data_IF_521536845268
#
_entry.id   IF_521536845268
#
_cell.length_a   1.000
_cell.length_b   1.000
_cell.length_c   1.000
_cell.angle_alpha   90.00
_cell.angle_beta   90.00
_cell.angle_gamma   90.00
#
_symmetry.space_group_name_H-M   'P 1'
#
loop_
_entity.id
_entity.type
_entity.pdbx_description
1 polymer ?
#
# COMPACT_ATOMS: atom_id res chain seq x y z
N UNK A 1 -27.00 -32.20 -71.13
CA UNK A 1 -26.52 -30.49 -70.93
C UNK A 1 -25.02 -31.59 -70.08
N UNK A 2 -24.07 -31.87 -71.12
CA UNK A 2 -22.52 -31.38 -71.11
C UNK A 2 -22.22 -31.90 -69.83
N UNK A 3 -21.09 -33.05 -69.68
CA UNK A 3 -19.95 -32.63 -70.20
C UNK A 3 -18.90 -32.20 -69.31
N UNK A 4 -17.54 -32.88 -68.70
CA UNK A 4 -16.44 -33.93 -68.97
C UNK A 4 -15.61 -33.55 -68.28
N UNK A 5 -14.88 -34.85 -67.70
CA UNK A 5 -13.36 -34.37 -67.49
C UNK A 5 -12.37 -34.08 -66.22
N UNK A 6 -11.57 -34.43 -65.72
CA UNK A 6 -10.29 -35.29 -66.13
C UNK A 6 -10.10 -35.17 -64.55
N UNK A 7 -9.27 -36.15 -64.35
CA UNK A 7 -8.39 -36.96 -63.90
C UNK A 7 -6.51 -36.22 -63.63
N UNK A 8 -5.65 -36.58 -63.49
CA UNK A 8 -4.11 -36.76 -63.40
C UNK A 8 -3.75 -35.93 -62.41
N UNK A 9 -2.41 -36.17 -61.59
CA UNK A 9 -1.47 -37.24 -61.61
C UNK A 9 -1.11 -37.31 -59.55
N UNK A 10 -0.52 -38.64 -59.77
CA UNK A 10 0.84 -39.14 -59.88
C UNK A 10 1.77 -39.03 -58.37
N UNK A 11 2.03 -39.90 -58.49
CA UNK A 11 3.42 -40.82 -57.38
C UNK A 11 4.31 -39.55 -57.40
N UNK A 12 5.01 -39.60 -56.67
CA UNK A 12 6.62 -39.86 -56.05
C UNK A 12 6.90 -39.12 -54.34
N UNK A 13 7.36 -40.06 -53.45
CA UNK A 13 8.18 -40.14 -52.57
C UNK A 13 9.77 -39.80 -52.99
N UNK A 14 9.80 -39.19 -52.46
CA UNK A 14 11.42 -38.43 -52.01
C UNK A 14 11.50 -36.71 -51.32
N UNK A 15 11.58 -36.76 -50.35
CA UNK A 15 12.43 -36.01 -49.82
C UNK A 15 13.25 -34.32 -50.13
N UNK A 16 12.83 -33.14 -49.35
CA UNK A 16 13.43 -32.38 -49.08
C UNK A 16 13.50 -31.69 -47.63
N UNK A 17 14.85 -31.49 -47.37
CA UNK A 17 14.47 -30.76 -46.20
C UNK A 17 14.57 -29.02 -46.29
N UNK A 18 14.19 -28.20 -45.12
CA UNK A 18 14.22 -27.44 -44.50
C UNK A 18 12.86 -26.69 -43.61
N UNK A 19 13.07 -25.98 -42.99
CA UNK A 19 14.07 -25.26 -42.06
C UNK A 19 13.26 -25.09 -40.74
N UNK A 20 13.87 -24.95 -39.75
CA UNK A 20 13.78 -24.82 -38.31
C UNK A 20 13.02 -23.35 -38.22
N UNK A 21 11.77 -22.60 -38.47
CA UNK A 21 11.13 -21.59 -37.44
C UNK A 21 11.27 -21.88 -36.11
N UNK A 22 12.07 -21.79 -35.44
CA UNK A 22 12.18 -21.54 -34.05
C UNK A 22 11.25 -20.86 -33.51
N UNK A 23 10.06 -21.74 -33.38
CA UNK A 23 9.03 -21.74 -32.16
C UNK A 23 9.63 -20.83 -30.68
N UNK A 24 10.22 -20.02 -30.55
CA UNK A 24 10.16 -20.01 -29.14
C UNK A 24 8.84 -19.50 -28.29
N UNK A 25 8.20 -20.20 -28.23
CA UNK A 25 7.13 -19.97 -27.16
C UNK A 25 7.67 -19.93 -25.74
N UNK A 26 8.47 -18.90 -25.80
CA UNK A 26 8.86 -18.51 -24.54
C UNK A 26 8.04 -18.56 -23.28
N UNK A 27 7.62 -19.99 -22.55
CA UNK A 27 6.98 -20.10 -21.72
C UNK A 27 7.37 -18.61 -20.91
N UNK A 28 6.01 -17.68 -20.40
CA UNK A 28 6.09 -16.84 -19.47
C UNK A 28 5.51 -17.08 -18.53
N UNK A 29 6.74 -17.63 -17.23
CA UNK A 29 7.35 -17.96 -16.54
C UNK A 29 6.52 -16.76 -15.75
N UNK A 30 5.44 -16.99 -15.20
CA UNK A 30 4.52 -15.92 -13.93
C UNK A 30 5.41 -15.87 -12.65
N UNK A 31 6.08 -14.88 -12.58
CA UNK A 31 7.11 -14.92 -11.39
C UNK A 31 6.14 -14.42 -10.27
N UNK A 32 6.50 -15.41 -9.00
CA UNK A 32 5.75 -15.12 -8.03
C UNK A 32 5.45 -13.79 -7.16
N UNK A 33 4.39 -13.28 -7.13
CA UNK A 33 4.67 -11.82 -5.99
C UNK A 33 5.37 -11.28 -5.57
N UNK A 34 6.58 -10.63 -5.35
CA UNK A 34 7.42 -10.34 -4.30
C UNK A 34 6.23 -9.94 -2.97
N UNK A 35 6.60 -10.33 -1.89
CA UNK A 35 5.62 -10.43 -0.19
C UNK A 35 6.08 -8.55 0.16
N UNK A 36 5.03 -8.04 0.71
CA UNK A 36 4.91 -7.11 0.84
C UNK A 36 5.95 -6.19 1.89
N UNK A 37 6.03 -7.13 2.96
CA UNK A 37 7.27 -7.46 3.82
C UNK A 37 8.88 -6.90 2.93
N UNK A 38 8.74 -7.53 2.16
CA UNK A 38 9.92 -8.00 1.26
C UNK A 38 10.21 -6.16 0.64
N UNK A 39 9.78 -5.83 -0.05
CA UNK A 39 9.50 -4.17 -1.19
C UNK A 39 9.42 -3.38 0.23
N UNK A 40 9.05 -3.61 1.34
CA UNK A 40 8.82 -2.56 2.47
C UNK A 40 10.54 -2.49 2.97
N UNK A 41 10.73 -3.53 3.41
CA UNK A 41 12.62 -3.73 3.71
C UNK A 41 13.15 -3.17 2.81
N UNK A 42 12.96 -3.25 1.09
CA UNK A 42 13.84 -3.13 0.37
C UNK A 42 13.73 -1.73 0.04
N UNK A 43 12.88 -1.49 0.25
CA UNK A 43 12.07 0.70 0.20
C UNK A 43 12.91 0.84 1.31
N UNK A 44 13.07 0.59 2.90
CA UNK A 44 13.82 1.08 3.76
C UNK A 44 15.59 1.18 3.43
N UNK A 45 15.85 -0.01 2.76
CA UNK A 45 17.21 -0.16 3.03
C UNK A 45 17.73 0.78 1.58
N UNK A 46 17.24 1.19 0.70
CA UNK A 46 17.14 2.40 -0.32
C UNK A 46 17.34 3.44 0.42
N UNK A 47 16.52 3.85 1.00
CA UNK A 47 16.72 5.08 1.64
C UNK A 47 17.40 5.39 2.53
N UNK A 48 18.10 4.13 3.54
CA UNK A 48 19.10 4.40 4.31
C UNK A 48 20.42 4.37 3.46
N UNK A 49 20.31 3.67 2.30
CA UNK A 49 21.43 3.51 1.44
C UNK A 49 22.02 5.49 1.13
N UNK A 50 20.93 5.93 0.94
CA UNK A 50 20.99 7.70 0.47
C UNK A 50 21.48 8.52 2.04
N UNK A 51 21.69 8.02 3.00
CA UNK A 51 21.40 8.68 4.77
C UNK A 51 20.18 9.05 4.99
N UNK A 52 19.14 8.67 4.51
CA UNK A 52 18.01 9.55 4.60
C UNK A 52 17.18 8.51 6.11
N UNK A 53 17.17 9.08 7.20
CA UNK A 53 17.02 8.22 8.37
C UNK A 53 15.96 8.29 9.18
N UNK A 54 15.55 9.75 9.00
CA UNK A 54 13.93 9.84 9.25
C UNK A 54 12.97 9.47 8.42
N UNK A 55 12.82 8.16 7.91
CA UNK A 55 11.34 7.40 7.44
C UNK A 55 10.28 7.30 8.53
N UNK A 56 8.92 7.82 7.44
CA UNK A 56 7.91 7.94 7.71
C UNK A 56 6.78 7.00 7.15
N UNK A 57 5.86 6.43 7.65
CA UNK A 57 5.15 5.29 6.93
C UNK A 57 4.04 6.46 6.59
N UNK A 58 3.39 6.60 5.79
CA UNK A 58 2.18 6.57 5.68
C UNK A 58 1.44 5.53 4.27
N UNK A 59 -0.32 5.13 5.24
CA UNK A 59 -0.93 4.51 4.17
C UNK A 59 -2.24 4.93 4.47
N UNK A 60 -3.00 4.40 3.50
CA UNK A 60 -4.44 5.04 2.97
C UNK A 60 -5.30 4.04 2.89
N UNK A 61 -6.30 3.66 3.71
CA UNK A 61 -7.36 2.56 3.53
C UNK A 61 -6.80 1.39 3.59
N UNK A 62 -6.60 0.10 3.25
CA UNK A 62 -6.54 -0.66 3.28
C UNK A 62 -4.89 -0.96 3.21
N UNK A 63 -4.09 0.51 2.92
CA UNK A 63 -2.83 0.30 3.27
C UNK A 63 -2.08 0.85 4.91
N UNK A 64 -3.56 1.47 5.02
CA UNK A 64 -3.17 1.60 6.83
C UNK A 64 -3.11 0.67 7.35
N UNK A 65 -4.33 -0.13 7.42
CA UNK A 65 -4.63 -1.43 7.91
C UNK A 65 -2.65 -2.27 7.60
N UNK A 66 -2.19 -2.46 6.74
CA UNK A 66 -1.11 -3.17 5.97
C UNK A 66 -0.03 -2.41 7.03
N UNK A 67 0.28 -1.25 7.16
CA UNK A 67 1.43 -0.53 7.42
C UNK A 67 1.37 -0.99 9.57
N UNK A 68 -0.04 -1.02 10.18
CA UNK A 68 0.01 -1.40 11.45
C UNK A 68 0.79 -2.69 11.49
N UNK A 69 0.30 -4.22 10.31
CA UNK A 69 0.21 -5.24 10.88
C UNK A 69 2.12 -5.50 10.76
N UNK A 70 2.48 -4.69 9.61
CA UNK A 70 3.97 -5.01 9.40
C UNK A 70 4.72 -4.53 10.64
N UNK A 71 3.89 -3.10 11.20
CA UNK A 71 4.73 -2.68 12.60
C UNK A 71 4.93 -3.33 13.68
N UNK A 72 3.51 -4.34 13.82
CA UNK A 72 3.21 -5.33 14.76
C UNK A 72 3.94 -6.69 14.84
N UNK A 73 3.96 -7.08 13.46
CA UNK A 73 4.96 -8.44 12.75
C UNK A 73 6.77 -8.07 12.83
N UNK A 74 7.41 -7.18 12.95
CA UNK A 74 8.76 -6.34 12.55
C UNK A 74 8.94 -4.77 13.16
N UNK A 75 10.06 -5.28 13.85
CA UNK A 75 11.03 -3.48 14.53
C UNK A 75 11.51 -2.87 12.96
N UNK A 76 10.68 -1.85 12.11
CA UNK A 76 11.25 -1.02 11.06
C UNK A 76 11.89 -0.05 12.08
N UNK A 77 12.78 0.51 11.13
CA UNK A 77 13.50 1.90 11.79
C UNK A 77 12.31 3.32 11.08
N UNK A 78 11.37 3.01 11.66
CA UNK A 78 10.12 4.52 11.32
C UNK A 78 10.03 5.38 12.61
N UNK A 79 10.06 6.42 12.32
CA UNK A 79 9.66 7.96 13.24
C UNK A 79 8.68 8.35 13.47
N UNK A 80 8.02 7.49 12.57
CA UNK A 80 6.36 7.83 12.47
C UNK A 80 5.63 7.30 11.76
N UNK A 81 3.82 6.98 12.19
CA UNK A 81 3.04 6.93 11.28
C UNK A 81 1.47 7.42 11.28
N UNK A 82 1.30 7.43 10.01
CA UNK A 82 0.34 8.31 9.26
C UNK A 82 -0.58 7.21 8.79
N UNK A 83 -1.94 7.04 9.32
CA UNK A 83 -3.03 6.46 8.83
C UNK A 83 -4.05 7.22 8.45
N UNK A 84 -4.35 7.70 6.99
CA UNK A 84 -5.59 7.72 5.97
C UNK A 84 -6.52 7.01 5.84
N UNK A 85 -8.04 7.24 6.26
CA UNK A 85 -8.59 6.89 6.09
C UNK A 85 -8.64 5.22 6.65
N UNK A 86 -7.91 5.08 7.66
CA UNK A 86 -8.27 3.33 8.25
C UNK A 86 -9.47 3.07 8.31
N UNK A 87 -10.06 1.64 8.00
CA UNK A 87 -11.02 1.25 7.93
C UNK A 87 -11.79 0.70 9.48
N UNK A 88 -12.66 -0.01 9.95
CA UNK A 88 -13.32 -0.50 10.57
C UNK A 88 -12.09 -1.71 10.66
N UNK A 89 -11.23 -1.78 12.24
CA UNK A 89 -10.65 -2.99 12.26
C UNK A 89 -10.38 -2.87 13.39
N UNK A 90 -10.85 -4.49 13.92
CA UNK A 90 -10.49 -4.93 15.55
C UNK A 90 -9.12 -4.60 16.41
N UNK A 91 -8.65 -3.39 16.51
CA UNK A 91 -7.81 -3.18 17.29
C UNK A 91 -7.52 -3.60 18.23
N UNK A 92 -6.88 -4.84 18.88
CA UNK A 92 -6.87 -5.04 19.83
C UNK A 92 -5.70 -4.38 20.78
N UNK A 93 -5.22 -4.86 21.67
CA UNK A 93 -4.28 -4.44 22.71
C UNK A 93 -2.84 -3.92 21.53
N UNK A 94 -2.66 -4.00 20.36
CA UNK A 94 -1.53 -4.16 20.00
C UNK A 94 -1.28 -2.75 19.11
N UNK A 95 -2.48 -1.77 19.48
CA UNK A 95 -2.04 -0.27 19.23
C UNK A 95 -0.90 0.09 20.76
N UNK A 96 -1.43 -0.34 21.62
CA UNK A 96 -0.83 0.01 23.36
C UNK A 96 0.95 -0.08 22.83
N UNK A 97 1.52 -1.14 21.93
CA UNK A 97 2.88 -0.96 21.87
C UNK A 97 3.75 -0.15 20.75
N UNK A 98 2.98 0.66 20.14
CA UNK A 98 3.24 1.60 19.30
C UNK A 98 4.07 3.16 20.52
N UNK A 99 5.20 2.80 20.32
CA UNK A 99 5.87 4.11 20.89
C UNK A 99 6.43 5.25 19.67
N UNK A 100 6.46 5.18 18.59
CA UNK A 100 6.35 6.18 17.60
C UNK A 100 5.29 7.00 17.25
N UNK A 101 5.61 8.29 17.21
CA UNK A 101 3.97 9.57 16.95
C UNK A 101 3.05 9.05 15.86
N UNK A 102 1.78 9.13 16.14
CA UNK A 102 0.97 8.35 15.15
C UNK A 102 -0.41 9.43 14.67
N UNK A 103 -0.18 9.57 13.57
CA UNK A 103 -1.71 10.12 13.35
C UNK A 103 -2.84 9.81 12.59
N UNK A 104 -3.76 9.63 13.25
CA UNK A 104 -4.95 9.14 12.27
C UNK A 104 -6.03 10.44 11.83
N UNK A 105 -5.95 10.38 10.24
CA UNK A 105 -7.19 11.21 9.67
C UNK A 105 -7.91 10.49 8.86
N UNK A 106 -9.15 10.88 9.49
CA UNK A 106 -10.77 10.04 8.71
C UNK A 106 -11.64 11.32 8.05
N UNK A 107 -12.23 11.01 6.86
CA UNK A 107 -13.12 12.06 6.46
C UNK A 107 -14.73 11.93 7.02
N UNK A 108 -15.09 13.02 7.39
CA UNK A 108 -16.67 12.78 7.71
C UNK A 108 -17.70 11.82 7.51
N UNK A 109 -17.53 12.09 5.53
CA UNK A 109 -18.26 11.55 4.72
C UNK A 109 -17.85 9.90 4.52
N UNK A 110 -16.90 9.25 5.44
CA UNK A 110 -16.23 8.02 5.39
C UNK A 110 -17.06 6.96 5.38
N UNK A 111 -16.61 5.93 4.99
CA UNK A 111 -17.13 4.68 5.38
C UNK A 111 -18.05 4.58 6.59
N UNK A 112 -19.08 3.84 6.53
CA UNK A 112 -20.09 3.68 7.88
C UNK A 112 -19.07 3.07 8.54
N UNK A 113 -18.99 3.25 10.26
CA UNK A 113 -18.38 2.75 11.19
C UNK A 113 -16.74 3.01 11.50
N UNK A 114 -16.25 4.06 10.30
CA UNK A 114 -15.15 4.57 11.18
C UNK A 114 -15.17 5.37 11.38
N UNK A 115 -15.62 6.66 11.88
CA UNK A 115 -15.83 7.68 12.93
C UNK A 115 -16.17 6.86 14.97
N UNK A 116 -16.82 5.84 14.89
CA UNK A 116 -16.80 4.57 15.71
C UNK A 116 -15.29 4.31 16.02
N UNK A 117 -15.08 3.60 14.84
CA UNK A 117 -13.59 2.73 15.40
C UNK A 117 -12.61 3.92 15.62
N UNK A 118 -12.91 5.22 15.31
CA UNK A 118 -11.35 6.00 15.77
C UNK A 118 -11.79 6.41 17.09
N UNK A 119 -13.48 6.85 17.51
CA UNK A 119 -13.75 7.02 18.88
C UNK A 119 -12.92 6.07 19.54
N UNK A 120 -12.88 5.00 19.65
CA UNK A 120 -12.96 3.52 20.23
C UNK A 120 -11.30 3.57 20.34
N UNK A 121 -10.66 3.62 18.95
CA UNK A 121 -8.83 3.52 19.48
C UNK A 121 -8.75 4.86 19.97
N UNK A 122 -9.21 6.17 19.49
CA UNK A 122 -8.72 7.65 21.11
C UNK A 122 -9.38 7.35 21.79
N UNK A 123 -10.09 6.68 22.13
CA UNK A 123 -10.40 5.80 24.01
C UNK A 123 -9.94 4.99 24.52
N UNK A 124 -8.88 4.01 23.81
CA UNK A 124 -8.15 2.75 24.27
C UNK A 124 -7.02 3.80 24.75
N UNK A 125 -6.29 4.54 23.55
CA UNK A 125 -4.76 5.81 23.57
C UNK A 125 -5.06 6.36 25.27
N UNK A 126 -6.43 7.18 25.18
CA UNK A 126 -6.36 7.80 26.45
C UNK A 126 -6.21 7.31 27.40
N UNK A 127 -6.43 5.87 27.59
CA UNK A 127 -7.06 5.13 29.17
C UNK A 127 -5.44 4.51 29.50
N UNK A 128 -4.18 4.12 28.61
CA UNK A 128 -2.86 3.98 28.56
C UNK A 128 -1.99 4.75 28.61
N UNK A 129 -2.38 6.17 28.51
CA UNK A 129 -1.78 7.10 28.74
C UNK A 129 -1.23 7.53 27.48
N UNK A 130 -1.30 7.07 26.54
CA UNK A 130 -0.47 7.09 24.46
C UNK A 130 -0.98 8.79 24.67
N UNK A 131 0.26 9.51 24.38
CA UNK A 131 0.28 10.95 23.88
C UNK A 131 0.24 10.87 22.80
N UNK A 132 0.91 10.48 21.92
CA UNK A 132 1.92 10.11 20.90
C UNK A 132 0.74 9.76 19.78
N UNK A 133 -0.56 9.89 20.09
CA UNK A 133 -1.64 9.46 19.25
C UNK A 133 -2.37 10.61 18.82
N UNK A 134 -2.53 10.84 17.68
CA UNK A 134 -3.62 12.32 17.24
C UNK A 134 -4.61 11.50 16.38
N UNK A 135 -5.91 12.46 16.12
CA UNK A 135 -7.10 12.07 15.90
C UNK A 135 -7.22 13.62 14.98
N UNK A 136 -7.56 13.34 13.50
CA UNK A 136 -8.10 14.53 12.69
C UNK A 136 -8.97 14.33 12.00
N UNK A 137 -10.80 14.88 12.02
CA UNK A 137 -11.34 14.37 11.09
C UNK A 137 -11.33 16.09 10.01
N UNK A 138 -11.64 15.06 8.90
CA UNK A 138 -11.82 16.40 7.65
C UNK A 138 -13.15 16.33 7.31
N UNK A 139 -14.00 17.65 7.32
CA UNK A 139 -15.26 17.80 7.48
C UNK A 139 -15.32 17.85 5.65
N UNK A 140 -16.73 17.16 5.51
CA UNK A 140 -17.42 16.66 3.84
C UNK A 140 -16.12 15.55 3.41
N UNK A 141 -15.08 15.49 3.88
CA UNK A 141 -14.12 14.55 3.07
C UNK A 141 -14.78 12.79 2.98
N UNK A 142 -14.66 12.23 1.83
CA UNK A 142 -15.38 11.47 1.78
C UNK A 142 -13.96 10.20 2.01
N UNK A 143 -13.83 8.97 2.09
CA UNK A 143 -12.86 7.73 1.83
C UNK A 143 -11.77 7.78 0.92
N UNK A 144 -11.80 8.78 0.13
CA UNK A 144 -10.54 9.58 -0.97
C UNK A 144 -10.37 10.64 -0.86
N UNK A 145 -10.72 11.46 -0.28
CA UNK A 145 -10.81 12.77 -0.07
C UNK A 145 -11.10 13.83 -1.46
N UNK A 146 -11.80 13.05 -2.52
CA UNK A 146 -11.62 13.73 -3.22
C UNK A 146 -11.95 15.05 -3.29
N UNK A 147 -11.65 15.83 -4.37
CA UNK A 147 -11.74 17.73 -3.83
C UNK A 147 -11.37 18.81 -2.79
N UNK A 148 -10.45 17.41 -1.72
CA UNK A 148 -10.04 18.08 -0.45
C UNK A 148 -8.76 17.57 -0.11
N UNK A 149 -8.13 16.84 -1.23
CA UNK A 149 -6.61 16.41 -1.40
C UNK A 149 -5.77 17.48 -0.47
N UNK A 150 -5.99 19.32 -0.63
CA UNK A 150 -5.53 20.13 -0.07
C UNK A 150 -5.52 20.34 0.86
N UNK A 151 -6.72 19.87 1.89
CA UNK A 151 -6.80 19.64 3.03
C UNK A 151 -6.16 18.90 4.24
N UNK A 152 -6.79 17.62 3.35
CA UNK A 152 -5.87 16.32 4.22
C UNK A 152 -4.36 16.55 3.82
N UNK A 153 -3.00 16.96 2.72
CA UNK A 153 -1.82 17.75 2.86
C UNK A 153 -1.34 18.40 3.83
N UNK A 154 -2.54 19.66 4.24
CA UNK A 154 -2.55 20.61 4.88
C UNK A 154 -2.41 19.78 6.22
N UNK A 155 -3.18 18.85 6.68
CA UNK A 155 -3.36 18.74 7.75
C UNK A 155 -1.99 17.47 8.38
N UNK A 156 -1.65 16.65 6.88
CA UNK A 156 -0.32 15.88 7.36
C UNK A 156 0.83 16.95 7.36
N UNK A 157 1.04 17.82 6.48
CA UNK A 157 2.11 18.69 6.57
C UNK A 157 2.08 19.58 8.03
N UNK A 158 1.12 19.71 8.91
CA UNK A 158 0.84 20.91 9.95
C UNK A 158 1.40 19.57 11.18
N UNK A 159 0.89 18.30 10.93
CA UNK A 159 1.21 17.52 11.98
C UNK A 159 3.13 17.19 12.02
N UNK A 160 3.15 17.19 10.45
CA UNK A 160 4.63 16.55 10.52
C UNK A 160 5.47 17.44 11.11
N UNK A 161 5.48 18.97 10.68
CA UNK A 161 6.04 19.94 11.23
C UNK A 161 5.77 20.61 12.82
N UNK A 162 4.90 20.00 13.43
CA UNK A 162 5.00 19.54 14.86
C UNK A 162 5.54 18.70 15.65
N UNK A 163 5.46 17.48 15.06
CA UNK A 163 6.54 16.31 15.25
C UNK A 163 7.61 16.77 15.55
N UNK A 164 7.92 17.18 14.26
CA UNK A 164 9.36 16.34 14.06
C UNK A 164 10.37 17.55 13.61
N UNK A 165 9.88 19.02 13.15
CA UNK A 165 10.61 20.09 13.11
C UNK A 165 10.32 21.03 14.44
N UNK A 166 8.76 21.45 14.90
CA UNK A 166 9.54 22.10 15.99
C UNK A 166 9.82 21.71 17.27
N UNK A 167 9.57 20.44 17.47
CA UNK A 167 10.70 19.79 19.09
C UNK A 167 12.08 19.53 18.67
N UNK A 168 12.71 20.30 17.55
CA UNK A 168 14.08 20.45 17.55
C UNK A 168 14.99 21.07 17.78
N UNK A 169 13.94 22.54 18.93
CA UNK A 169 14.10 23.56 19.01
C UNK A 169 14.00 23.98 20.58
N UNK A 170 13.90 22.56 21.09
CA UNK A 170 14.53 22.61 22.66
C UNK A 170 16.11 22.49 23.54
#
# INVERSE_FOLDING_TARGET
>A
MSDSEEQDEGDSDAQATEETSGDDKGVKTDLPPVPNLERIEAALAMLQAKGIDQVIFLGHGKGAELAIELLESQTFPVAGLILVGLPEIDVDDDFKGLEIPVLEVYGELGLLGVDKAVNQRRAIMKRVAKTNYDVRRILGANHVFYGLEPMLLMTVRSWLKATFVQQGYQ
#
